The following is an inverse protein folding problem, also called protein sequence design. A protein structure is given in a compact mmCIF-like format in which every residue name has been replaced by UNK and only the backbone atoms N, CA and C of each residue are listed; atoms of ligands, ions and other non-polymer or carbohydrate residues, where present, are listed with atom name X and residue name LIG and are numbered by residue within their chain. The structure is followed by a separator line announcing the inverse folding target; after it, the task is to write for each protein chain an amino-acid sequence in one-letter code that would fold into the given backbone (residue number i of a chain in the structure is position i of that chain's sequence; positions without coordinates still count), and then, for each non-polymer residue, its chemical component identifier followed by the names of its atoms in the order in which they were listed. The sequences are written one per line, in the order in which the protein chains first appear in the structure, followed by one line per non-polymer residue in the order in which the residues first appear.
data_IF_431874746234
#
_entry.id   IF_431874746234
#
_cell.length_a   1.000
_cell.length_b   1.000
_cell.length_c   1.000
_cell.angle_alpha   90.00
_cell.angle_beta   90.00
_cell.angle_gamma   90.00
#
_symmetry.space_group_name_H-M   'P 1'
#
loop_
_entity.id
_entity.type
_entity.pdbx_description
1 polymer ?
#
# COMPACT_ATOMS: atom_id res chain seq x y z
N UNK A 1 7.24 5.42 17.96
CA UNK A 1 7.39 5.36 17.14
C UNK A 1 6.77 5.75 15.56
N UNK A 2 7.26 6.33 14.46
CA UNK A 2 6.57 6.63 13.34
C UNK A 2 5.88 5.98 11.99
N UNK A 3 5.06 6.26 12.09
CA UNK A 3 4.61 5.48 10.66
C UNK A 3 4.60 6.05 9.53
N UNK A 4 5.32 5.38 8.09
CA UNK A 4 5.43 5.98 7.19
C UNK A 4 4.15 5.12 6.18
N UNK A 5 3.94 5.94 5.44
CA UNK A 5 2.50 5.52 4.41
C UNK A 5 3.13 5.23 2.44
N UNK A 6 3.14 4.28 2.22
CA UNK A 6 4.00 4.60 0.95
C UNK A 6 2.87 3.69 -0.36
N UNK A 7 1.63 4.44 -0.98
CA UNK A 7 1.23 4.25 -1.55
C UNK A 7 1.70 3.65 -2.84
N UNK A 8 1.14 2.81 -3.39
CA UNK A 8 2.00 1.76 -4.60
C UNK A 8 0.83 2.14 -5.60
N UNK A 9 1.63 2.11 -6.95
CA UNK A 9 0.68 2.02 -7.93
C UNK A 9 1.26 0.54 -8.86
N UNK A 10 0.64 0.80 -10.05
CA UNK A 10 1.39 -0.07 -10.84
C UNK A 10 2.48 -0.33 -11.84
N UNK A 11 3.86 1.15 -11.85
CA UNK A 11 4.31 1.09 -12.63
C UNK A 11 5.49 0.91 -11.85
N UNK A 12 6.58 0.84 -12.83
CA UNK A 12 7.82 -0.22 -12.84
C UNK A 12 8.60 0.17 -11.78
N UNK A 13 8.64 1.61 -11.37
CA UNK A 13 9.50 2.72 -10.01
C UNK A 13 8.33 2.32 -8.75
N UNK A 14 7.62 1.26 -8.67
CA UNK A 14 7.35 0.70 -7.07
C UNK A 14 8.35 -0.22 -6.46
N UNK A 15 8.94 -0.70 -7.01
CA UNK A 15 9.75 -1.83 -6.47
C UNK A 15 10.22 -0.63 -5.81
N UNK A 16 11.62 0.52 -6.56
CA UNK A 16 12.52 1.42 -5.68
C UNK A 16 11.79 2.09 -4.91
N UNK A 17 10.71 2.61 -5.35
CA UNK A 17 10.35 3.29 -4.15
C UNK A 17 10.06 3.00 -2.64
N UNK A 18 9.54 1.82 -2.96
CA UNK A 18 9.15 0.87 -1.69
C UNK A 18 10.70 0.24 -0.60
N UNK A 19 11.67 0.22 -1.71
CA UNK A 19 13.03 0.40 -0.95
C UNK A 19 13.42 1.38 -0.39
N UNK A 20 14.07 2.10 -1.32
CA UNK A 20 14.05 3.79 -1.11
C UNK A 20 13.13 4.19 0.35
N UNK A 21 11.75 3.39 0.50
CA UNK A 21 11.07 4.31 1.42
C UNK A 21 11.71 2.94 3.07
N UNK A 22 11.90 2.02 3.13
CA UNK A 22 12.50 0.96 3.65
C UNK A 22 13.68 1.11 4.34
N UNK A 23 15.18 1.74 3.21
CA UNK A 23 15.85 2.12 3.67
C UNK A 23 15.65 3.82 4.87
N UNK A 24 15.38 4.36 4.27
CA UNK A 24 14.71 5.46 5.28
C UNK A 24 14.01 4.81 6.65
N UNK A 25 13.12 4.38 6.54
CA UNK A 25 12.45 3.64 8.00
C UNK A 25 13.43 2.78 8.42
N UNK A 26 14.64 2.12 8.05
CA UNK A 26 15.50 1.55 9.08
C UNK A 26 16.31 2.42 9.54
N UNK A 27 16.73 3.61 8.95
CA UNK A 27 17.38 4.90 9.35
C UNK A 27 16.53 5.82 10.72
N UNK A 28 15.38 5.85 10.53
CA UNK A 28 14.50 6.35 11.59
C UNK A 28 13.64 6.00 12.71
N UNK A 29 14.00 4.57 12.10
CA UNK A 29 13.05 3.43 12.97
C UNK A 29 11.69 3.40 13.33
N UNK A 30 11.19 3.79 11.81
CA UNK A 30 9.56 4.01 11.52
C UNK A 30 9.05 2.14 11.01
N UNK A 31 7.71 2.44 11.05
CA UNK A 31 6.88 1.19 10.38
C UNK A 31 6.49 1.41 9.18
N UNK A 32 6.70 0.59 8.37
CA UNK A 32 6.04 0.77 6.45
C UNK A 32 4.62 0.33 6.44
N UNK A 33 3.70 1.24 5.87
CA UNK A 33 2.38 0.59 5.25
C UNK A 33 2.25 1.37 3.78
N UNK A 34 2.62 -0.56 3.48
CA UNK A 34 2.35 -0.19 1.56
C UNK A 34 0.99 -0.18 1.19
N UNK A 35 0.35 0.37 0.67
CA UNK A 35 -0.85 0.93 0.65
C UNK A 35 -1.24 0.89 -1.21
N UNK A 36 -2.56 0.42 -1.72
CA UNK A 36 -2.48 0.38 -2.69
C UNK A 36 -4.14 0.77 -2.99
N UNK A 37 -4.89 1.39 -3.37
CA UNK A 37 -6.45 1.79 -3.81
C UNK A 37 -6.77 1.12 -5.21
N UNK A 38 -8.00 0.32 -4.63
CA UNK A 38 -8.48 -0.19 -6.07
C UNK A 38 -10.05 0.01 -6.26
N UNK A 39 -10.83 -0.03 -7.45
CA UNK A 39 -11.60 0.60 -7.60
C UNK A 39 -12.71 -0.80 -8.30
N UNK A 40 -13.62 -0.96 -7.27
CA UNK A 40 -14.67 -2.21 -8.04
C UNK A 40 -15.90 -1.90 -7.68
N UNK A 41 -16.75 -2.27 -9.05
CA UNK A 41 -17.86 -2.01 -9.64
C UNK A 41 -18.48 -2.90 -9.73
N UNK A 42 -19.58 -3.45 -8.57
CA UNK A 42 -20.70 -4.14 -8.71
C UNK A 42 -21.52 -3.70 -9.24
N UNK A 43 -21.70 -4.37 -10.28
CA UNK A 43 -22.71 -4.30 -11.29
C UNK A 43 -24.20 -5.00 -11.00
N UNK A 44 -25.61 -4.68 -10.78
CA UNK A 44 -26.64 -4.85 -10.28
C UNK A 44 -26.98 -6.45 -11.33
N UNK A 45 -27.23 -7.45 -10.24
CA UNK A 45 -27.48 -9.14 -10.86
C UNK A 45 -26.10 -9.68 -11.34
N UNK A 46 -25.13 -9.42 -10.71
CA UNK A 46 -23.80 -10.02 -11.09
C UNK A 46 -23.83 -11.09 -10.16
N UNK A 47 -23.92 -12.21 -10.10
CA UNK A 47 -23.59 -13.28 -8.89
C UNK A 47 -21.74 -13.30 -8.48
N UNK A 48 -21.19 -12.66 -9.04
CA UNK A 48 -20.04 -12.75 -8.86
C UNK A 48 -19.37 -11.67 -7.92
N UNK A 49 -19.05 -11.87 -6.97
CA UNK A 49 -18.33 -10.71 -5.94
C UNK A 49 -16.89 -10.39 -6.34
N UNK A 50 -16.93 -8.94 -7.23
CA UNK A 50 -15.93 -8.79 -8.07
C UNK A 50 -15.03 -8.00 -7.38
N UNK A 51 -15.46 -7.05 -6.46
CA UNK A 51 -14.91 -7.09 -4.96
C UNK A 51 -13.72 -7.67 -4.37
N UNK A 52 -14.02 -8.72 -3.98
CA UNK A 52 -13.41 -9.39 -3.26
C UNK A 52 -12.44 -10.57 -4.46
N UNK A 53 -12.63 -10.17 -5.20
CA UNK A 53 -11.37 -10.80 -6.74
C UNK A 53 -10.47 -9.94 -6.78
N UNK A 54 -10.66 -8.84 -6.65
CA UNK A 54 -10.09 -7.38 -7.10
C UNK A 54 -8.73 -7.29 -5.32
N UNK A 55 -9.63 -7.38 -4.12
CA UNK A 55 -9.14 -7.39 -3.19
C UNK A 55 -7.80 -7.89 -3.23
N UNK A 56 -8.64 -9.35 -3.49
CA UNK A 56 -7.56 -10.52 -3.11
C UNK A 56 -6.01 -10.45 -4.38
N UNK A 57 -6.44 -10.21 -5.39
CA UNK A 57 -5.27 -9.96 -6.35
C UNK A 57 -4.65 -8.50 -6.20
N UNK A 58 -4.94 -7.39 -5.61
CA UNK A 58 -3.99 -6.44 -4.92
C UNK A 58 -3.29 -6.78 -3.84
N UNK A 59 -4.14 -7.75 -2.98
CA UNK A 59 -2.94 -7.95 -1.67
C UNK A 59 -1.80 -8.86 -2.16
N UNK A 60 -2.11 -9.53 -3.44
CA UNK A 60 -1.65 -10.50 -4.21
C UNK A 60 -0.13 -9.61 -4.29
N UNK A 61 -0.71 -8.50 -5.02
CA UNK A 61 0.64 -7.75 -6.04
C UNK A 61 1.51 -7.21 -4.65
N UNK A 62 0.96 -6.86 -3.73
CA UNK A 62 1.82 -6.09 -2.51
C UNK A 62 2.66 -6.91 -1.84
N UNK A 63 1.97 -8.34 -1.67
CA UNK A 63 2.70 -9.32 -1.07
C UNK A 63 4.03 -9.44 -1.85
N UNK A 64 3.73 -10.01 -3.28
CA UNK A 64 5.22 -9.91 -4.15
C UNK A 64 6.28 -8.81 -4.55
N UNK A 65 5.69 -8.14 -4.17
CA UNK A 65 6.39 -6.66 -3.92
C UNK A 65 7.31 -6.73 -3.02
N UNK A 66 6.46 -6.89 -1.77
CA UNK A 66 7.13 -6.48 -0.67
C UNK A 66 8.57 -7.62 -0.32
N UNK A 67 7.84 -8.72 -0.75
CA UNK A 67 8.77 -10.16 -1.43
C UNK A 67 9.93 -9.87 -1.97
N UNK A 68 9.90 -8.87 -2.98
CA UNK A 68 11.04 -9.00 -3.72
C UNK A 68 12.00 -7.91 -3.39
N UNK A 69 11.92 -7.23 -2.03
CA UNK A 69 12.54 -6.10 -1.42
C UNK A 69 13.44 -6.74 -0.14
N UNK A 70 14.26 -5.87 0.16
CA UNK A 70 15.10 -6.06 1.31
C UNK A 70 14.53 -5.29 2.73
N UNK A 71 13.82 -5.46 3.30
CA UNK A 71 13.29 -5.07 4.67
C UNK A 71 13.69 -4.42 5.42
N UNK A 72 15.18 -5.25 5.66
CA UNK A 72 15.85 -4.94 6.42
C UNK A 72 15.67 -4.76 8.20
N UNK A 73 14.58 -5.94 8.60
CA UNK A 73 13.93 -5.97 9.91
C UNK A 73 13.00 -4.74 10.24
N UNK A 74 12.73 -3.96 9.52
CA UNK A 74 11.32 -3.08 9.35
C UNK A 74 10.21 -3.93 9.31
N UNK A 75 9.34 -3.58 10.07
CA UNK A 75 8.10 -3.53 10.05
C UNK A 75 7.22 -3.74 9.03
N UNK A 76 7.10 -4.21 8.03
CA UNK A 76 6.13 -3.75 6.23
C UNK A 76 4.49 -3.97 6.98
N UNK A 77 4.02 -3.49 6.64
CA UNK A 77 2.16 -3.99 6.69
C UNK A 77 1.66 -3.62 5.53
N UNK A 78 0.39 -4.58 4.66
CA UNK A 78 0.00 -4.39 4.00
C UNK A 78 -1.52 -3.96 4.05
N UNK A 79 -1.78 -2.28 2.87
CA UNK A 79 -3.28 -2.08 3.52
C UNK A 79 -3.71 -1.69 1.69
N UNK A 80 -4.82 -2.46 1.64
CA UNK A 80 -5.33 -2.12 0.39
C UNK A 80 -6.66 -2.23 0.48
N UNK A 81 -7.53 -1.40 -0.04
CA UNK A 81 -8.49 -0.29 0.34
C UNK A 81 -9.56 -0.03 -1.45
N UNK A 82 -10.67 -0.51 -1.10
CA UNK A 82 -11.69 -0.09 -2.37
C UNK A 82 -12.18 1.64 -2.37
N UNK A 83 -11.63 2.18 -3.07
CA UNK A 83 -12.46 3.68 -3.44
C UNK A 83 -10.87 4.79 -4.03
N UNK A 84 -11.04 5.70 -3.77
CA UNK A 84 -10.67 6.70 -4.27
C UNK A 84 -8.90 6.83 -3.00
N UNK A 85 -7.87 7.15 -4.05
CA UNK A 85 -6.52 7.05 -2.95
C UNK A 85 -6.83 8.20 -1.47
N UNK A 86 -7.50 9.43 -2.38
CA UNK A 86 -6.86 10.74 -1.33
C UNK A 86 -8.07 10.29 -0.25
N UNK A 87 -9.49 9.54 -0.70
CA UNK A 87 -10.32 9.07 1.11
C UNK A 87 -10.20 7.92 1.42
N UNK A 88 -9.13 7.17 0.95
CA UNK A 88 -8.53 5.84 1.79
C UNK A 88 -7.14 6.56 2.55
N UNK A 89 -6.52 7.40 2.53
CA UNK A 89 -5.50 8.08 3.06
C UNK A 89 -5.84 8.51 4.16
N UNK A 90 -7.00 9.10 3.87
CA UNK A 90 -7.79 10.24 5.22
C UNK A 90 -7.95 9.13 6.32
N UNK A 91 -9.09 7.98 5.83
CA UNK A 91 -9.13 6.57 6.55
C UNK A 91 -8.21 6.59 7.34
N UNK A 92 -6.93 6.14 6.52
CA UNK A 92 -5.55 5.61 7.04
C UNK A 92 -4.74 6.16 8.03
N UNK A 93 -4.96 7.16 7.99
CA UNK A 93 -4.30 9.09 8.45
C UNK A 93 -5.54 8.43 10.11
N UNK A 94 -6.44 8.74 9.86
CA UNK A 94 -7.37 9.00 11.11
C UNK A 94 -7.36 7.73 11.97
N UNK A 95 -6.79 6.22 11.58
CA UNK A 95 -7.27 5.18 12.46
C UNK A 95 -5.76 4.78 12.75
N UNK A 96 -5.11 5.14 11.91
CA UNK A 96 -3.23 4.70 12.24
C UNK A 96 -2.03 5.92 13.24
N UNK A 97 -2.82 6.95 12.57
CA UNK A 97 -1.73 8.47 12.46
C UNK A 97 -0.64 8.24 11.52
N UNK A 98 -0.32 9.06 10.32
CA UNK A 98 0.49 8.96 9.38
C UNK A 98 1.44 9.79 9.80
N UNK A 99 2.48 9.86 9.91
CA UNK A 99 3.79 10.97 9.92
C UNK A 99 4.45 11.24 8.80
N UNK A 100 4.84 10.51 7.83
CA UNK A 100 5.30 10.72 6.52
C UNK A 100 4.33 9.94 5.65
N UNK A 101 4.56 10.46 4.24
CA UNK A 101 3.88 9.20 2.80
C UNK A 101 4.66 9.94 2.13
N UNK A 102 5.71 8.68 1.46
CA UNK A 102 6.53 8.46 0.23
C UNK A 102 5.91 7.87 -0.79
N UNK A 103 5.85 8.66 -1.88
CA UNK A 103 5.58 8.74 -3.35
C UNK A 103 6.56 8.55 -4.39
N UNK A 104 6.47 7.74 -5.21
CA UNK A 104 7.18 7.27 -6.26
C UNK A 104 6.85 8.51 -7.60
N UNK A 105 7.97 8.89 -7.97
CA UNK A 105 7.88 9.97 -9.04
C UNK A 105 8.44 8.86 -10.05
N UNK A 106 7.48 9.29 -11.59
CA UNK A 106 7.92 8.73 -12.45
C UNK A 106 8.91 9.17 -13.42
#
# INVERSE_FOLDING_TARGET
MQHILVPIGSNESAKNTLQYAIDFASIIDANIFVFRAYSAISKTGTMINVSSIIERETSLYLRTLVNSVNTKNVDVKLISANGSVIESVNSIDEEIGIDLIIIGAK
#
